data_IF_704834384695
#
_entry.id   IF_704834384695
#
_cell.length_a   1.000
_cell.length_b   1.000
_cell.length_c   1.000
_cell.angle_alpha   90.00
_cell.angle_beta   90.00
_cell.angle_gamma   90.00
#
_symmetry.space_group_name_H-M   'P 1'
#
loop_
_entity.id
_entity.type
_entity.pdbx_description
1 polymer ?
#
# COMPACT_ATOMS: atom_id res chain seq x y z
N UNK A 1 -18.75 -9.35 -10.64
CA UNK A 1 -17.79 -10.67 -9.92
C UNK A 1 -17.18 -11.58 -11.32
N UNK A 2 -15.74 -11.87 -11.33
CA UNK A 2 -15.49 -12.36 -12.62
C UNK A 2 -15.86 -13.81 -12.29
N UNK A 3 -16.50 -14.45 -13.26
CA UNK A 3 -16.78 -16.31 -13.02
C UNK A 3 -15.82 -16.91 -12.58
N UNK A 4 -14.55 -16.94 -12.90
CA UNK A 4 -13.57 -17.22 -12.47
C UNK A 4 -12.59 -16.67 -11.86
N UNK A 5 -12.07 -17.58 -10.37
CA UNK A 5 -11.29 -17.19 -9.55
C UNK A 5 -9.76 -17.09 -9.20
N UNK A 6 -9.40 -17.92 -10.86
CA UNK A 6 -7.40 -17.88 -11.00
C UNK A 6 -8.00 -17.09 -12.16
N UNK A 7 -6.58 -16.05 -11.75
CA UNK A 7 -6.55 -15.17 -13.00
C UNK A 7 -4.97 -14.57 -12.68
N UNK A 8 -4.57 -13.67 -13.79
CA UNK A 8 -3.25 -13.42 -13.56
C UNK A 8 -3.55 -12.29 -12.76
N UNK A 9 -2.13 -11.17 -11.76
CA UNK A 9 -2.24 -10.25 -11.10
C UNK A 9 -2.97 -8.85 -11.84
N UNK A 10 -2.66 -8.99 -13.41
CA UNK A 10 -3.15 -7.82 -14.06
C UNK A 10 -4.44 -8.12 -14.46
N UNK A 11 -5.15 -8.63 -13.78
CA UNK A 11 -6.88 -9.41 -14.31
C UNK A 11 -7.65 -8.58 -13.07
N UNK A 12 -6.88 -9.59 -11.78
CA UNK A 12 -6.97 -8.91 -10.51
C UNK A 12 -7.09 -7.29 -10.08
N UNK A 13 -6.12 -6.76 -10.22
CA UNK A 13 -5.74 -5.22 -10.45
C UNK A 13 -7.09 -4.63 -11.53
N UNK A 14 -7.79 -5.17 -12.27
CA UNK A 14 -8.00 -4.28 -13.11
C UNK A 14 -9.49 -4.20 -12.14
N UNK A 15 -9.58 -5.21 -11.60
CA UNK A 15 -10.93 -4.68 -10.47
C UNK A 15 -11.31 -3.84 -9.48
N UNK A 16 -9.89 -3.45 -9.17
CA UNK A 16 -9.77 -2.45 -8.19
C UNK A 16 -9.70 -1.20 -9.15
N UNK A 17 -10.53 0.03 -8.13
CA UNK A 17 -10.93 1.26 -8.31
C UNK A 17 -10.36 2.10 -8.06
N UNK A 18 -9.72 3.49 -8.54
CA UNK A 18 -9.01 4.61 -8.28
C UNK A 18 -10.00 5.04 -6.61
N UNK A 19 -9.57 5.43 -5.97
CA UNK A 19 -9.86 5.85 -4.67
C UNK A 19 -10.47 5.09 -3.27
N UNK A 20 -9.87 3.40 -3.62
CA UNK A 20 -10.39 2.34 -3.05
C UNK A 20 -9.72 2.21 -1.51
N UNK A 21 -10.12 1.79 -0.25
CA UNK A 21 -9.46 1.96 0.62
C UNK A 21 -9.14 0.02 0.15
N UNK A 22 -7.26 0.02 0.61
CA UNK A 22 -6.89 -0.97 0.24
C UNK A 22 -6.41 -1.55 1.69
N UNK A 23 -7.13 -2.72 2.28
CA UNK A 23 -6.12 -3.55 3.60
C UNK A 23 -4.68 -4.10 2.99
N UNK A 24 -3.29 -3.78 3.49
CA UNK A 24 -2.12 -4.01 3.62
C UNK A 24 -2.16 -5.79 4.15
N UNK A 25 -2.16 -7.17 3.83
CA UNK A 25 -1.65 -7.95 5.01
C UNK A 25 -0.39 -8.22 4.58
N UNK A 26 0.44 -9.01 5.51
CA UNK A 26 1.87 -9.25 5.51
C UNK A 26 2.41 -8.75 6.81
N UNK A 27 3.38 -9.26 6.68
CA UNK A 27 4.65 -8.85 8.54
C UNK A 27 5.35 -7.12 7.15
N UNK A 28 5.97 -6.62 7.72
CA UNK A 28 6.35 -5.45 7.34
C UNK A 28 7.43 -5.57 6.12
N UNK A 29 8.40 -6.90 6.25
CA UNK A 29 9.30 -7.67 5.24
C UNK A 29 8.89 -8.73 4.62
N UNK A 30 7.60 -9.25 5.79
CA UNK A 30 7.52 -10.95 4.62
C UNK A 30 6.06 -10.78 4.30
N UNK A 31 5.97 -12.06 3.43
CA UNK A 31 4.32 -12.26 3.03
C UNK A 31 3.68 -11.17 2.18
N UNK A 32 4.45 -10.05 1.77
CA UNK A 32 4.34 -9.11 1.09
C UNK A 32 3.75 -9.54 0.07
N UNK A 33 2.51 -8.60 -0.51
CA UNK A 33 1.51 -9.00 -1.58
C UNK A 33 2.21 -7.81 -3.06
N UNK A 34 3.77 -8.00 -3.05
CA UNK A 34 4.38 -7.36 -4.19
C UNK A 34 4.15 -7.46 -5.56
N UNK A 35 3.92 -8.52 -6.36
CA UNK A 35 3.59 -7.99 -7.29
C UNK A 35 2.24 -7.58 -7.52
N UNK A 36 0.86 -7.85 -6.99
CA UNK A 36 -0.17 -6.77 -6.85
C UNK A 36 0.14 -5.39 -6.68
N UNK A 37 0.91 -4.74 -5.85
CA UNK A 37 1.25 -3.77 -5.20
C UNK A 37 2.18 -2.82 -6.83
N UNK A 38 3.05 -3.97 -7.36
CA UNK A 38 3.87 -2.99 -8.50
C UNK A 38 2.85 -3.44 -10.21
N UNK A 39 2.18 -4.07 -9.92
CA UNK A 39 1.01 -4.01 -10.61
C UNK A 39 -0.20 -2.61 -10.98
N UNK A 40 -0.74 -2.63 -9.60
CA UNK A 40 -1.43 -1.54 -9.03
C UNK A 40 -0.72 0.38 -9.92
N UNK A 41 0.80 0.31 -9.60
CA UNK A 41 1.62 1.17 -9.94
C UNK A 41 1.89 1.11 -11.57
N UNK A 42 1.95 -0.13 -11.64
CA UNK A 42 1.78 0.14 -13.25
C UNK A 42 0.87 0.42 -13.94
N UNK A 43 -0.38 0.02 -13.84
CA UNK A 43 -1.50 0.44 -14.48
C UNK A 43 -2.30 1.37 -13.97
N UNK A 44 -0.86 2.61 -13.43
CA UNK A 44 -1.66 3.67 -12.83
C UNK A 44 -2.75 4.32 -12.04
N UNK A 45 -3.24 3.48 -10.89
CA UNK A 45 -3.57 2.72 -10.20
C UNK A 45 -3.55 4.16 -8.80
N UNK A 46 -4.59 5.09 -8.66
CA UNK A 46 -4.09 5.96 -7.63
C UNK A 46 -5.06 6.23 -6.42
N UNK A 47 -4.66 7.18 -5.70
CA UNK A 47 -5.45 7.72 -4.60
C UNK A 47 -6.08 6.95 -3.78
N UNK A 48 -5.07 5.84 -3.16
CA UNK A 48 -5.93 4.92 -2.24
C UNK A 48 -5.75 5.34 -0.75
N UNK A 49 -6.86 4.98 -0.19
CA UNK A 49 -6.66 5.06 1.52
C UNK A 49 -6.04 3.35 1.78
N UNK A 50 -4.88 3.11 2.03
CA UNK A 50 -4.09 2.49 2.58
C UNK A 50 -4.18 2.02 4.32
N UNK A 51 -4.74 0.90 4.45
CA UNK A 51 -5.31 0.77 6.54
C UNK A 51 -3.93 -0.93 6.40
N UNK A 52 -3.56 -0.94 7.40
CA UNK A 52 -2.20 -1.49 7.72
C UNK A 52 -2.72 -2.02 9.26
N UNK A 53 -2.69 -3.06 9.36
CA UNK A 53 -2.77 -3.92 10.82
C UNK A 53 -1.69 -4.80 11.09
N UNK A 54 -0.92 -5.09 12.19
CA UNK A 54 -0.78 -3.74 12.95
C UNK A 54 0.42 -2.91 12.13
N UNK A 55 0.68 -2.90 11.68
CA UNK A 55 2.22 -2.73 10.89
C UNK A 55 2.32 -2.62 8.98
N UNK A 56 2.63 -1.62 9.07
CA UNK A 56 3.40 -1.08 7.71
C UNK A 56 4.57 -2.07 7.07
N UNK A 57 4.86 -1.60 6.25
CA UNK A 57 6.01 -2.02 5.51
C UNK A 57 6.46 -1.68 3.97
N UNK A 58 6.80 -2.88 3.31
CA UNK A 58 8.04 -2.58 2.16
C UNK A 58 6.16 -2.28 0.92
N UNK A 59 5.79 -2.75 0.93
CA UNK A 59 4.42 -2.68 0.21
C UNK A 59 3.60 -0.99 0.32
N UNK A 60 3.21 -0.96 1.50
CA UNK A 60 2.82 0.32 1.63
C UNK A 60 3.40 1.11 1.65
N UNK A 61 5.24 1.41 2.02
CA UNK A 61 6.29 2.33 0.93
C UNK A 61 6.41 2.73 0.56
N UNK A 62 6.22 1.50 -1.04
CA UNK A 62 6.60 1.15 -2.41
C UNK A 62 5.17 1.71 -3.01
N UNK A 63 4.07 1.77 -2.31
CA UNK A 63 2.87 2.63 -2.85
C UNK A 63 2.88 3.97 -2.63
N UNK A 64 3.29 4.22 -1.43
CA UNK A 64 3.68 5.86 -0.83
C UNK A 64 4.15 6.08 -1.86
N UNK A 65 5.89 5.58 -1.97
CA UNK A 65 6.79 6.12 -2.77
C UNK A 65 6.02 6.60 -4.46
N UNK A 66 5.48 5.52 -5.15
CA UNK A 66 4.97 5.94 -6.18
C UNK A 66 4.31 6.50 -6.34
N UNK A 67 3.10 7.63 -4.85
CA UNK A 67 2.26 8.37 -5.39
C UNK A 67 0.66 7.94 -5.46
N UNK A 68 0.79 6.62 -5.33
CA UNK A 68 -0.05 5.91 -5.69
C UNK A 68 -1.30 5.99 -4.13
N UNK A 69 -0.93 6.60 -2.96
CA UNK A 69 -1.68 6.69 -1.87
C UNK A 69 -1.97 7.85 -1.51
N UNK A 70 -3.21 8.33 -0.91
CA UNK A 70 -3.58 9.57 -0.39
C UNK A 70 -3.64 9.87 1.09
N UNK A 71 -4.01 8.46 1.56
CA UNK A 71 -4.10 8.41 3.15
C UNK A 71 -3.11 7.03 3.46
N UNK A 72 -3.17 6.87 5.19
CA UNK A 72 -2.54 5.39 5.54
C UNK A 72 -2.71 5.87 6.62
N UNK A 73 -3.57 5.03 6.96
CA UNK A 73 -4.26 4.50 8.83
C UNK A 73 -3.16 3.09 8.97
N UNK A 74 -2.05 3.59 10.34
CA UNK A 74 -1.30 2.97 10.79
C UNK A 74 -1.31 2.99 11.92
N UNK A 75 -0.16 2.07 12.83
CA UNK A 75 0.39 2.26 14.04
C UNK A 75 1.39 2.07 14.03
N UNK A 76 1.98 1.48 12.96
CA UNK A 76 3.52 1.84 12.94
C UNK A 76 3.65 1.39 11.63
N UNK A 77 4.95 2.06 10.76
CA UNK A 77 4.93 1.90 9.51
C UNK A 77 6.59 1.74 9.78
N UNK A 78 7.25 0.43 9.19
CA UNK A 78 8.94 0.44 9.09
C UNK A 78 9.03 -0.78 8.22
N UNK A 79 10.47 -0.74 8.57
CA UNK A 79 11.39 -2.33 8.07
C UNK A 79 11.96 -2.61 8.77
N UNK A 80 11.26 -2.92 9.84
CA UNK A 80 11.66 -3.94 11.31
C UNK A 80 13.72 -3.39 11.28
N UNK A 81 14.27 -4.42 10.86
CA UNK A 81 16.24 -4.12 11.53
C UNK A 81 16.53 -3.25 10.27
N UNK A 82 15.90 -3.54 9.18
CA UNK A 82 16.31 -2.48 7.97
C UNK A 82 16.09 -1.34 8.18
N UNK A 83 15.55 -0.72 9.29
CA UNK A 83 15.21 0.58 9.60
C UNK A 83 13.93 1.14 9.22
N UNK A 84 13.90 2.25 8.55
CA UNK A 84 12.81 3.68 8.45
C UNK A 84 12.17 2.69 7.24
N UNK A 85 11.14 3.14 6.94
CA UNK A 85 10.24 2.97 5.30
C UNK A 85 10.61 4.69 5.07
N UNK A 86 11.25 4.96 4.07
CA UNK A 86 11.66 5.76 3.66
C UNK A 86 10.97 7.01 3.05
N UNK A 87 9.88 6.79 1.76
CA UNK A 87 8.70 6.75 1.22
C UNK A 87 7.75 7.51 2.26
N UNK A 88 7.22 6.83 3.62
CA UNK A 88 6.13 6.66 4.84
C UNK A 88 6.87 8.33 5.25
N UNK A 89 8.42 8.09 5.71
CA UNK A 89 8.77 9.39 6.36
C UNK A 89 8.66 10.53 5.81
N UNK A 90 9.50 10.49 4.64
CA UNK A 90 9.17 11.87 3.70
C UNK A 90 7.99 12.30 3.71
N UNK A 91 7.15 11.83 3.25
CA UNK A 91 5.76 12.08 2.57
C UNK A 91 4.91 12.04 3.64
N UNK A 92 5.25 12.11 5.11
CA UNK A 92 4.45 12.04 6.77
C UNK A 92 5.05 13.48 7.14
N UNK A 93 6.41 13.45 6.76
CA UNK A 93 7.10 14.45 7.12
C UNK A 93 6.88 16.38 6.14
N UNK A 94 6.76 15.88 5.02
CA UNK A 94 6.30 16.86 4.31
C UNK A 94 4.76 17.40 4.01
N UNK A 95 4.05 16.69 4.63
CA UNK A 95 2.50 16.49 4.86
C UNK A 95 1.97 16.22 3.11
N UNK A 96 2.13 15.26 2.32
CA UNK A 96 2.46 15.15 1.20
C UNK A 96 1.07 13.87 0.84
N UNK A 97 1.28 13.38 2.32
CA UNK A 97 0.19 12.14 2.51
C UNK A 97 -0.15 12.39 3.60
N UNK A 98 -1.72 12.43 3.87
CA UNK A 98 -2.56 11.97 4.93
C UNK A 98 -2.50 10.94 6.32
N UNK A 99 -2.21 11.13 7.28
CA UNK A 99 -2.19 10.29 8.26
C UNK A 99 -3.06 10.02 9.27
N UNK A 100 -3.41 8.81 9.61
CA UNK A 100 -4.13 8.43 10.57
C UNK A 100 -3.47 7.75 11.29
N UNK A 101 -3.25 8.06 12.78
CA UNK A 101 -2.68 6.61 13.74
C UNK A 101 -4.12 6.71 14.56
N UNK A 102 -3.67 5.20 14.66
CA UNK A 102 -5.31 4.36 15.00
C UNK A 102 -6.30 4.80 15.34
N UNK A 103 -7.52 4.97 14.96
CA UNK A 103 -8.30 6.22 15.82
C UNK A 103 -9.38 4.87 16.11
#
# INVERSE_FOLDING_TARGET
MPAEKIMSPQEAISLVRDGSILGLGGDPMSMNAVSLAANLILLGKKDFHLVVSPTGGFVADMLIGAGAARIIEFAQVGFEELGMAPNFRRRAQDGSIATLDHT
#
